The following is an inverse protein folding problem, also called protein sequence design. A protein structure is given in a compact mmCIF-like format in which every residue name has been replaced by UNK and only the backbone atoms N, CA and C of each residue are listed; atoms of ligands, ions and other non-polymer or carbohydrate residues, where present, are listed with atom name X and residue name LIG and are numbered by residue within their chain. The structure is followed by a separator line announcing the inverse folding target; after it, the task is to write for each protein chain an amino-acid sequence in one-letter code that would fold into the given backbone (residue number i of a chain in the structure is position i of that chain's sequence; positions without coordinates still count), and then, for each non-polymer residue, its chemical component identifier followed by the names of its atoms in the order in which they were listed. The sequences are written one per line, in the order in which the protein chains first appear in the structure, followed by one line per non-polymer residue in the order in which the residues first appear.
data_IF_700623387746
#
_entry.id   IF_700623387746
#
_cell.length_a   1.000
_cell.length_b   1.000
_cell.length_c   1.000
_cell.angle_alpha   90.00
_cell.angle_beta   90.00
_cell.angle_gamma   90.00
#
_symmetry.space_group_name_H-M   'P 1'
#
loop_
_entity.id
_entity.type
_entity.pdbx_description
1 polymer ?
#
# COMPACT_ATOMS: atom_id res chain seq x y z
N UNK A 1 -25.19 1.25 7.69
CA UNK A 1 -24.00 1.66 8.05
C UNK A 1 -23.26 0.11 8.93
N UNK A 2 -23.77 -0.88 9.70
CA UNK A 2 -22.76 -1.65 9.95
C UNK A 2 -22.06 -2.69 8.93
N UNK A 3 -23.18 -2.86 7.71
CA UNK A 3 -22.61 -3.88 6.65
C UNK A 3 -21.39 -2.94 5.77
N UNK A 4 -21.78 -1.65 5.64
CA UNK A 4 -20.98 -0.96 4.63
C UNK A 4 -19.62 -0.72 5.37
N UNK A 5 -19.52 -0.35 6.83
CA UNK A 5 -18.63 -0.42 7.36
C UNK A 5 -17.62 -1.98 7.40
N UNK A 6 -18.25 -2.68 7.37
CA UNK A 6 -17.75 -4.32 7.21
C UNK A 6 -17.63 -4.03 6.33
N UNK A 7 -17.81 -4.25 5.28
CA UNK A 7 -17.33 -4.83 3.79
C UNK A 7 -16.26 -3.27 3.80
N UNK A 8 -16.70 -1.99 3.72
CA UNK A 8 -15.06 -1.39 3.62
C UNK A 8 -13.49 -1.65 4.69
N UNK A 9 -14.21 -2.33 6.12
CA UNK A 9 -12.87 -2.77 6.35
C UNK A 9 -11.87 -4.55 5.64
N UNK A 10 -13.04 -4.85 5.40
CA UNK A 10 -12.86 -6.29 4.57
C UNK A 10 -12.05 -5.89 3.67
N UNK A 11 -12.46 -5.22 2.84
CA UNK A 11 -11.83 -4.58 1.79
C UNK A 11 -10.66 -3.63 2.16
N UNK A 12 -10.60 -3.08 2.64
CA UNK A 12 -8.88 -2.39 3.34
C UNK A 12 -8.39 -3.54 3.67
N UNK A 13 -8.46 -4.41 4.89
CA UNK A 13 -7.88 -5.46 4.95
C UNK A 13 -6.84 -5.89 3.91
N UNK A 14 -7.78 -6.72 3.32
CA UNK A 14 -7.32 -7.41 1.56
C UNK A 14 -6.28 -6.77 1.02
N UNK A 15 -6.55 -5.37 0.53
CA UNK A 15 -5.45 -5.06 -0.28
C UNK A 15 -5.34 -4.11 0.07
N UNK A 16 -4.65 -4.20 1.67
CA UNK A 16 -3.62 -3.51 2.59
C UNK A 16 -2.63 -4.85 2.53
N UNK A 17 -2.92 -5.94 2.92
CA UNK A 17 -2.38 -6.95 3.02
C UNK A 17 -1.41 -8.00 2.10
N UNK A 18 -2.58 -7.76 0.83
CA UNK A 18 -1.99 -8.14 -0.43
C UNK A 18 -0.34 -7.38 -0.72
N UNK A 19 0.01 -6.96 -0.30
CA UNK A 19 1.40 -5.58 -0.16
C UNK A 19 2.48 -6.74 0.76
N UNK A 20 1.99 -7.42 1.55
CA UNK A 20 2.76 -8.09 2.63
C UNK A 20 3.41 -9.22 2.22
N UNK A 21 2.75 -9.76 1.63
CA UNK A 21 3.58 -10.96 0.35
C UNK A 21 4.81 -10.83 -0.18
N UNK A 22 4.30 -9.53 -0.74
CA UNK A 22 5.78 -8.99 -1.68
C UNK A 22 6.53 -8.40 -1.40
N UNK A 23 6.22 -7.23 0.11
CA UNK A 23 7.34 -7.25 1.16
C UNK A 23 8.07 -8.29 1.68
N UNK A 24 7.82 -9.60 1.70
CA UNK A 24 8.07 -10.93 2.38
C UNK A 24 8.79 -11.35 1.05
N UNK A 25 8.42 -11.33 -0.08
CA UNK A 25 9.09 -11.71 -1.40
C UNK A 25 10.39 -11.20 -1.64
N UNK A 26 10.30 -9.84 -1.72
CA UNK A 26 11.72 -8.99 -1.77
C UNK A 26 12.56 -9.22 -0.62
N UNK A 27 12.45 -9.03 0.02
CA UNK A 27 13.28 -9.29 1.42
C UNK A 27 13.94 -10.58 1.44
N UNK A 28 13.09 -11.69 1.11
CA UNK A 28 13.93 -13.28 0.97
C UNK A 28 15.02 -13.09 0.01
N UNK A 29 14.06 -12.80 -1.61
CA UNK A 29 15.05 -12.68 -2.74
C UNK A 29 15.87 -12.06 -2.92
N UNK A 30 15.83 -10.77 -2.22
CA UNK A 30 17.02 -9.50 -2.53
C UNK A 30 17.36 -9.19 -4.29
N UNK A 31 16.41 -9.57 -4.83
CA UNK A 31 16.04 -9.13 -6.20
C UNK A 31 14.50 -8.27 -6.32
N UNK A 32 14.57 -7.25 -7.17
CA UNK A 32 13.59 -6.37 -7.57
C UNK A 32 13.02 -5.82 -8.99
N UNK A 33 14.56 -6.66 -10.00
CA UNK A 33 14.28 -6.34 -11.37
C UNK A 33 13.12 -6.32 -11.99
N UNK A 34 12.12 -7.42 -11.63
CA UNK A 34 10.69 -7.38 -12.27
C UNK A 34 9.84 -6.99 -12.12
N UNK A 35 10.34 -5.60 -10.48
CA UNK A 35 9.34 -4.63 -10.40
C UNK A 35 9.56 -3.60 -11.03
N UNK A 36 8.17 -2.60 -11.69
CA UNK A 36 8.09 -1.53 -12.19
C UNK A 36 8.42 -0.57 -11.66
N UNK A 37 9.53 0.35 -11.50
CA UNK A 37 9.87 1.02 -10.68
C UNK A 37 8.88 2.31 -10.84
N UNK A 38 8.41 2.85 -12.67
CA UNK A 38 7.54 3.77 -12.70
C UNK A 38 5.96 3.32 -12.51
N UNK A 39 5.69 1.98 -11.99
CA UNK A 39 4.55 2.04 -11.32
C UNK A 39 4.10 1.84 -10.01
N UNK A 40 5.47 1.66 -9.27
CA UNK A 40 5.62 1.54 -7.64
C UNK A 40 5.88 3.09 -7.08
N UNK A 41 6.13 4.05 -7.94
CA UNK A 41 6.45 5.65 -8.00
C UNK A 41 4.93 6.01 -7.79
N UNK A 42 4.31 6.05 -8.96
CA UNK A 42 3.06 6.55 -9.25
C UNK A 42 1.60 5.77 -8.09
N UNK A 43 1.92 4.81 -8.16
CA UNK A 43 1.14 3.99 -6.82
C UNK A 43 1.58 4.54 -5.21
N UNK A 44 2.31 4.94 -5.10
CA UNK A 44 2.68 5.77 -3.81
C UNK A 44 2.56 7.27 -3.78
N UNK A 45 2.32 7.81 -4.85
CA UNK A 45 1.84 9.02 -4.68
C UNK A 45 0.07 9.06 -5.02
N UNK A 46 -0.15 8.28 -5.88
CA UNK A 46 -1.48 7.76 -5.63
C UNK A 46 -2.51 7.55 -4.53
N UNK A 47 -1.58 6.75 -3.24
CA UNK A 47 -1.98 6.16 -2.20
C UNK A 47 -1.62 7.82 -1.11
N UNK A 48 -0.85 7.96 -1.91
CA UNK A 48 -0.74 9.09 -0.60
C UNK A 48 -1.62 10.44 -0.38
N UNK A 49 -1.96 10.74 -2.21
CA UNK A 49 -3.59 11.38 -2.20
C UNK A 49 -4.85 11.02 -1.61
N UNK A 50 -4.61 9.54 -1.81
CA UNK A 50 -5.90 8.74 -1.08
C UNK A 50 -5.95 9.37 0.73
N UNK A 51 -4.60 8.51 1.09
CA UNK A 51 -4.80 9.14 2.35
C UNK A 51 -4.91 10.86 3.07
N UNK A 52 -4.56 11.59 2.06
CA UNK A 52 -5.01 12.95 2.69
C UNK A 52 -6.12 13.35 2.31
N UNK A 53 -6.66 12.48 1.30
CA UNK A 53 -8.51 12.88 1.11
C UNK A 53 -8.94 11.95 2.19
N UNK A 54 -8.45 10.66 2.44
CA UNK A 54 -9.63 10.28 3.51
C UNK A 54 -9.61 10.92 4.22
N UNK A 55 -8.47 11.69 5.14
CA UNK A 55 -8.40 12.79 6.33
C UNK A 55 -9.34 13.45 6.13
N UNK A 56 -9.15 14.55 5.23
CA UNK A 56 -10.35 15.37 4.53
C UNK A 56 -11.53 14.84 4.77
N UNK A 57 -12.07 13.40 4.70
CA UNK A 57 -13.42 13.30 4.47
C UNK A 57 -13.70 12.57 5.50
N UNK A 58 -12.96 12.45 6.59
CA UNK A 58 -13.19 11.78 7.84
C UNK A 58 -13.73 10.41 7.40
N UNK A 59 -12.91 9.45 6.56
CA UNK A 59 -13.21 8.00 6.19
C UNK A 59 -12.26 7.23 6.68
N UNK A 60 -12.30 6.64 8.02
CA UNK A 60 -11.36 5.64 8.67
C UNK A 60 -11.06 4.55 7.99
N UNK A 61 -12.11 3.90 6.93
CA UNK A 61 -11.16 2.64 6.67
C UNK A 61 -9.98 3.09 5.14
N UNK A 62 -10.47 4.00 4.82
CA UNK A 62 -9.63 4.85 3.64
C UNK A 62 -8.36 5.06 4.03
N UNK A 63 -8.48 6.30 5.41
CA UNK A 63 -6.46 6.75 5.44
C UNK A 63 -6.22 5.78 6.48
N UNK A 64 -6.85 5.14 6.66
CA UNK A 64 -6.25 3.72 7.71
C UNK A 64 -5.76 2.92 6.33
N UNK A 65 -6.08 2.53 5.68
CA UNK A 65 -5.67 1.34 4.70
C UNK A 65 -4.51 1.85 3.92
N UNK A 66 -4.86 3.26 3.43
CA UNK A 66 -3.23 4.01 2.73
C UNK A 66 -2.64 4.41 3.62
N UNK A 67 -2.57 4.84 4.71
CA UNK A 67 -1.32 4.69 5.81
C UNK A 67 -0.31 3.59 5.87
N UNK A 68 -1.37 1.95 5.53
CA UNK A 68 -0.28 0.87 6.04
C UNK A 68 -0.10 0.52 4.51
N UNK A 69 -0.56 0.81 3.50
CA UNK A 69 -0.78 0.65 2.24
C UNK A 69 0.64 1.07 2.01
N UNK A 70 0.99 2.82 2.28
CA UNK A 70 2.62 3.48 1.92
C UNK A 70 3.22 3.19 3.22
N UNK A 71 3.71 2.73 4.34
CA UNK A 71 4.51 2.32 4.67
C UNK A 71 4.96 1.17 4.02
N UNK A 72 4.18 -0.27 3.84
CA UNK A 72 4.80 -1.57 2.85
C UNK A 72 5.51 -1.22 2.04
N UNK A 73 4.55 -0.72 0.44
CA UNK A 73 5.23 -0.23 -0.47
C UNK A 73 6.39 1.03 -0.36
N UNK A 74 6.69 2.05 0.45
CA UNK A 74 8.11 2.40 0.82
C UNK A 74 9.38 1.64 1.00
N UNK A 75 9.11 0.37 1.95
CA UNK A 75 9.88 -0.67 1.93
C UNK A 75 9.97 -1.11 0.94
N UNK A 76 9.09 -1.70 0.21
CA UNK A 76 9.28 -2.34 -1.32
C UNK A 76 9.84 -1.36 -2.28
N UNK A 77 10.07 -0.23 -2.53
CA UNK A 77 10.50 1.17 -2.92
C UNK A 77 12.28 1.20 -2.21
N UNK A 78 12.37 0.99 -1.26
CA UNK A 78 13.67 1.34 -0.48
C UNK A 78 14.48 -0.19 -0.75
N UNK A 79 13.67 -1.59 -1.12
CA UNK A 79 14.53 -2.57 -2.07
C UNK A 79 14.53 -2.78 -3.41
N UNK A 80 13.91 -1.69 -4.13
CA UNK A 80 13.62 -1.28 -5.67
C UNK A 80 15.16 -0.63 -5.71
N UNK A 81 15.37 0.10 -5.04
CA UNK A 81 16.30 1.40 -5.10
C UNK A 81 17.83 1.13 -4.58
N UNK A 82 18.06 -0.34 -3.82
CA UNK A 82 18.79 -0.94 -3.39
C UNK A 82 19.60 -2.24 -4.42
N UNK A 83 18.59 -2.99 -4.79
CA UNK A 83 18.54 -4.19 -5.26
C UNK A 83 17.75 -4.66 -6.62
N UNK A 84 17.66 -3.27 -7.32
CA UNK A 84 16.58 -3.08 -8.93
C UNK A 84 17.55 -3.38 -10.00
#
# INVERSE_FOLDING_TARGET
MHFTNLLGFIAASLTTFAFLPQVVQVWRSRSTKDISLPMLVTFILGITLWLIYGLLVDAAPIYMANGITLLLNLIILRFKLKYG
#
